data_IF_821094782680
#
_entry.id   IF_821094782680
#
_cell.length_a   1.000
_cell.length_b   1.000
_cell.length_c   1.000
_cell.angle_alpha   90.00
_cell.angle_beta   90.00
_cell.angle_gamma   90.00
#
_symmetry.space_group_name_H-M   'P 1'
#
loop_
_entity.id
_entity.type
_entity.pdbx_description
1 polymer ?
#
# COMPACT_ATOMS: atom_id res chain seq x y z
N UNK A 1 20.14 -18.18 -0.92
CA UNK A 1 19.88 -16.47 -1.19
C UNK A 1 21.61 -16.54 -0.52
N UNK A 2 22.00 -15.32 -1.24
CA UNK A 2 23.20 -14.68 -0.58
C UNK A 2 22.76 -13.33 0.02
N UNK A 3 23.30 -14.16 1.69
CA UNK A 3 23.07 -13.08 2.77
C UNK A 3 24.41 -12.46 3.40
N UNK A 4 25.71 -11.34 2.46
CA UNK A 4 26.72 -11.05 2.66
C UNK A 4 26.98 -9.95 3.70
N UNK A 5 27.46 -10.31 4.52
CA UNK A 5 27.74 -9.11 5.60
C UNK A 5 28.30 -7.44 4.70
N UNK A 6 27.46 -6.52 5.78
CA UNK A 6 28.34 -5.25 4.88
C UNK A 6 29.48 -5.29 5.65
N UNK A 7 30.02 -4.14 4.65
CA UNK A 7 31.93 -3.52 4.92
C UNK A 7 31.80 -2.85 6.08
N UNK A 8 30.99 -2.30 6.62
CA UNK A 8 30.53 -1.88 7.93
C UNK A 8 30.04 -2.92 9.03
N UNK A 9 30.50 -3.29 10.23
CA UNK A 9 29.53 -4.21 10.88
C UNK A 9 28.74 -3.53 11.64
N UNK A 10 28.37 -1.87 11.70
CA UNK A 10 27.97 -1.49 12.46
C UNK A 10 26.88 -1.03 11.51
N UNK A 11 26.79 -0.96 10.43
CA UNK A 11 25.37 -0.85 9.33
C UNK A 11 24.48 -1.51 9.65
N UNK A 12 23.20 -0.61 9.92
CA UNK A 12 22.26 -2.01 10.39
C UNK A 12 21.39 -2.15 8.89
N UNK A 13 21.37 -3.54 8.97
CA UNK A 13 20.33 -4.02 7.66
C UNK A 13 20.81 -3.89 6.29
N UNK A 14 20.93 -4.95 5.77
CA UNK A 14 21.52 -4.70 4.20
C UNK A 14 19.80 -4.42 3.65
N UNK A 15 19.40 -3.34 2.93
CA UNK A 15 18.29 -3.04 2.21
C UNK A 15 18.50 -4.48 0.70
N UNK A 16 17.20 -5.21 0.74
CA UNK A 16 17.13 -6.52 0.35
C UNK A 16 15.88 -5.88 -0.65
N UNK A 17 15.62 -6.66 -2.01
CA UNK A 17 14.82 -6.12 -2.85
C UNK A 17 13.20 -6.20 -2.53
N UNK A 18 13.26 -6.97 -1.18
CA UNK A 18 11.92 -6.64 -0.36
C UNK A 18 11.18 -5.33 0.34
N UNK A 19 12.79 -4.94 0.66
CA UNK A 19 12.30 -3.55 0.77
C UNK A 19 12.17 -3.01 0.24
N UNK A 20 12.29 -2.36 -1.15
CA UNK A 20 12.07 -1.74 -2.34
C UNK A 20 11.01 -1.75 -2.68
N UNK A 21 10.37 -3.11 -2.74
CA UNK A 21 9.08 -3.25 -3.71
C UNK A 21 8.21 -3.51 -2.52
N UNK A 22 8.13 -3.56 -1.56
CA UNK A 22 6.78 -3.30 -0.86
C UNK A 22 6.59 -2.14 -0.40
N UNK A 23 7.48 -1.26 0.39
CA UNK A 23 7.21 0.13 0.41
C UNK A 23 6.22 0.62 -0.95
N UNK A 24 6.56 0.41 -2.34
CA UNK A 24 6.43 0.59 -3.65
C UNK A 24 4.78 0.29 -3.57
N UNK A 25 4.35 -1.29 -2.88
CA UNK A 25 3.28 -1.83 -3.36
C UNK A 25 2.26 -0.62 -2.43
N UNK A 26 3.17 -0.43 -1.19
CA UNK A 26 1.97 -0.12 -0.50
C UNK A 26 1.58 1.70 -0.55
N UNK A 27 2.51 2.28 -1.19
CA UNK A 27 2.28 3.70 -2.06
C UNK A 27 1.43 3.97 -3.38
N UNK A 28 1.80 2.42 -3.84
CA UNK A 28 0.91 3.00 -5.43
C UNK A 28 -0.37 1.88 -5.03
N UNK A 29 -0.65 2.37 -4.24
CA UNK A 29 -2.22 1.45 -3.69
C UNK A 29 -3.02 1.87 -2.73
N UNK A 30 -2.27 3.34 -2.48
CA UNK A 30 -2.68 3.81 -0.85
C UNK A 30 -4.20 4.87 -2.04
N UNK A 31 -5.22 4.78 -1.16
CA UNK A 31 -6.50 5.80 -1.78
C UNK A 31 -7.09 6.20 -0.69
N UNK A 32 -7.00 7.21 -0.38
CA UNK A 32 -7.38 7.40 0.59
C UNK A 32 -8.53 8.89 0.62
N UNK A 33 -10.42 8.34 0.96
CA UNK A 33 -11.03 8.79 0.78
C UNK A 33 -11.40 10.15 1.69
N UNK A 34 -10.81 10.71 2.37
CA UNK A 34 -10.81 12.15 2.76
C UNK A 34 -9.67 13.02 2.80
N UNK A 35 -8.55 12.30 1.84
CA UNK A 35 -7.19 12.75 1.95
C UNK A 35 -6.92 13.03 0.22
N UNK A 36 -6.92 14.10 -0.27
CA UNK A 36 -6.07 14.15 -1.89
C UNK A 36 -4.80 14.14 -1.57
N UNK A 37 -4.29 13.48 -2.82
CA UNK A 37 -3.26 12.70 -3.00
C UNK A 37 -2.19 14.34 -3.12
N UNK A 38 -2.81 15.63 -3.15
CA UNK A 38 -2.01 16.80 -2.93
C UNK A 38 -1.86 16.88 -1.41
N UNK A 39 -2.78 16.32 -0.35
CA UNK A 39 -2.82 16.48 0.86
C UNK A 39 -2.31 15.13 1.45
N UNK A 40 -1.35 14.29 1.05
CA UNK A 40 -0.51 13.47 1.98
C UNK A 40 0.93 12.96 1.18
N UNK A 41 1.64 12.58 2.30
CA UNK A 41 2.59 12.34 2.12
C UNK A 41 3.40 10.99 2.33
N UNK A 42 3.84 10.19 1.57
CA UNK A 42 4.48 8.74 1.58
C UNK A 42 5.89 8.57 1.80
N UNK A 43 6.81 8.30 2.71
CA UNK A 43 7.79 8.36 2.46
C UNK A 43 8.83 6.82 2.77
N UNK A 44 9.75 6.77 1.87
CA UNK A 44 10.39 5.47 2.20
C UNK A 44 11.73 5.28 2.68
N UNK A 45 12.04 4.60 3.82
CA UNK A 45 13.60 4.33 3.98
C UNK A 45 14.27 6.02 4.11
N UNK A 46 13.44 6.71 4.54
CA UNK A 46 13.76 8.12 4.46
C UNK A 46 13.76 8.71 5.95
N UNK A 47 14.67 9.17 6.40
CA UNK A 47 15.61 10.39 7.94
C UNK A 47 13.94 10.72 8.32
N UNK A 48 13.78 10.60 9.44
CA UNK A 48 12.11 11.36 10.05
C UNK A 48 13.04 11.81 11.55
N UNK A 49 13.23 12.96 11.18
CA UNK A 49 13.64 13.69 12.11
C UNK A 49 12.64 13.85 13.35
N UNK A 50 12.68 13.91 14.29
CA UNK A 50 11.54 13.63 15.70
C UNK A 50 11.58 14.66 16.82
N UNK A 51 12.81 15.13 16.89
CA UNK A 51 13.19 15.95 18.16
C UNK A 51 13.82 17.56 17.79
N UNK A 52 13.79 18.19 18.09
CA UNK A 52 14.45 19.72 17.52
C UNK A 52 15.01 20.00 18.62
N UNK A 53 15.24 19.42 19.98
CA UNK A 53 16.10 19.71 21.10
C UNK A 53 17.68 18.95 20.24
N UNK A 54 17.27 17.63 19.89
CA UNK A 54 18.28 17.23 19.03
C UNK A 54 17.97 16.82 17.80
N UNK A 55 18.41 17.75 17.03
CA UNK A 55 18.35 17.51 15.41
C UNK A 55 18.89 16.92 14.31
N UNK A 56 19.77 16.03 15.03
CA UNK A 56 20.38 14.91 14.42
C UNK A 56 20.01 13.27 14.60
N UNK A 57 18.73 13.42 15.83
CA UNK A 57 18.29 12.33 16.11
C UNK A 57 17.03 12.40 15.21
N UNK A 58 17.31 10.52 14.68
CA UNK A 58 16.17 10.47 13.22
C UNK A 58 15.96 8.81 13.53
N UNK A 59 15.01 8.67 13.06
CA UNK A 59 14.42 6.95 12.54
C UNK A 59 14.30 7.21 11.09
N UNK A 60 14.25 5.91 10.65
CA UNK A 60 14.46 5.62 8.82
C UNK A 60 12.97 4.15 8.89
N UNK A 61 11.90 4.50 9.09
CA UNK A 61 10.61 3.76 8.42
C UNK A 61 10.89 3.47 7.54
N UNK A 62 10.86 1.93 6.94
CA UNK A 62 10.86 0.93 5.92
C UNK A 62 9.58 1.99 5.13
N UNK A 63 8.42 1.86 5.49
CA UNK A 63 7.65 2.55 4.93
C UNK A 63 6.29 3.93 5.80
N UNK A 64 6.14 5.58 5.48
CA UNK A 64 5.56 6.05 7.22
C UNK A 64 4.53 6.38 5.61
N UNK A 65 3.51 6.88 6.74
CA UNK A 65 2.51 7.90 6.01
C UNK A 65 2.07 9.20 6.68
N UNK A 66 2.12 10.17 6.37
CA UNK A 66 1.74 11.50 6.67
C UNK A 66 0.56 12.13 5.99
N UNK A 67 -1.00 12.26 6.87
CA UNK A 67 -2.01 13.21 6.17
C UNK A 67 -2.04 14.24 6.71
N UNK A 68 -2.78 15.37 5.99
CA UNK A 68 -2.86 16.72 6.28
C UNK A 68 -1.38 17.51 6.21
N UNK A 69 -0.51 17.22 4.89
CA UNK A 69 0.35 17.33 4.32
C UNK A 69 0.74 17.62 2.96
N UNK A 70 0.66 18.97 2.89
CA UNK A 70 1.28 19.54 0.89
C UNK A 70 2.20 17.80 0.83
N UNK A 71 1.84 17.43 -0.39
CA UNK A 71 2.79 16.19 -1.11
C UNK A 71 3.78 17.15 -1.15
N UNK A 72 4.23 18.58 -1.52
CA UNK A 72 5.69 18.70 -2.05
C UNK A 72 6.02 19.55 -0.84
N UNK A 73 7.11 19.64 -0.32
CA UNK A 73 7.84 20.65 0.15
C UNK A 73 7.97 22.09 -0.11
N UNK A 74 7.74 22.88 0.84
CA UNK A 74 6.92 23.99 0.28
C UNK A 74 6.27 24.37 -1.02
N UNK A 75 6.06 23.49 -1.09
CA UNK A 75 4.76 23.46 -2.64
C UNK A 75 5.08 23.24 -3.86
N UNK A 76 6.77 22.94 -4.10
CA UNK A 76 7.22 22.90 -5.10
C UNK A 76 8.69 21.77 -5.49
N UNK A 77 9.12 20.98 -4.18
CA UNK A 77 10.31 20.02 -4.32
C UNK A 77 10.33 18.88 -3.38
N UNK A 78 10.88 18.45 -3.79
CA UNK A 78 10.75 16.91 -3.29
C UNK A 78 11.49 16.74 -1.66
N UNK A 79 11.25 16.04 -0.82
CA UNK A 79 11.94 16.47 0.15
C UNK A 79 12.95 15.24 0.33
N UNK A 80 14.17 15.48 1.19
CA UNK A 80 15.13 14.90 1.41
C UNK A 80 14.67 14.03 2.57
N UNK A 81 14.28 14.51 3.52
CA UNK A 81 13.92 13.80 4.98
C UNK A 81 12.84 14.81 5.23
N UNK A 82 11.98 14.24 6.68
CA UNK A 82 11.23 14.33 7.07
C UNK A 82 11.33 15.26 8.36
N UNK A 83 10.93 16.57 8.71
CA UNK A 83 11.16 17.00 9.77
C UNK A 83 9.92 17.39 10.51
N UNK A 84 9.58 16.78 11.65
CA UNK A 84 8.64 16.95 12.24
C UNK A 84 7.61 18.02 12.61
N UNK A 85 8.92 18.53 13.01
CA UNK A 85 8.59 19.82 13.33
C UNK A 85 8.63 21.06 12.97
N UNK A 86 9.20 20.95 11.22
CA UNK A 86 9.03 22.07 10.85
C UNK A 86 7.72 21.71 9.20
N UNK A 87 7.62 20.60 9.50
CA UNK A 87 6.26 20.18 8.95
C UNK A 87 4.55 20.37 10.11
N UNK A 88 5.01 20.14 11.39
CA UNK A 88 3.93 20.34 12.36
C UNK A 88 3.30 19.20 12.25
N UNK A 89 3.72 17.98 11.67
CA UNK A 89 2.34 16.97 12.00
C UNK A 89 3.63 15.70 11.89
N UNK A 90 3.32 14.65 12.97
CA UNK A 90 3.84 13.28 13.11
C UNK A 90 3.33 12.07 11.96
N UNK A 91 3.74 11.03 11.17
CA UNK A 91 3.21 10.17 10.90
C UNK A 91 2.02 9.62 11.48
N UNK A 92 0.76 9.18 10.53
CA UNK A 92 -0.60 8.68 11.05
C UNK A 92 -0.27 6.98 10.87
N UNK A 93 0.35 6.57 9.90
CA UNK A 93 0.89 5.06 9.84
C UNK A 93 3.21 4.62 10.03
N UNK A 94 3.10 4.08 10.59
CA UNK A 94 4.54 3.51 10.27
C UNK A 94 4.41 1.78 10.00
N UNK A 95 5.53 1.67 8.67
CA UNK A 95 5.01 0.31 8.91
C UNK A 95 6.82 -0.27 8.58
N UNK A 96 6.94 -1.43 9.27
CA UNK A 96 8.30 -2.12 9.49
C UNK A 96 8.31 -3.37 8.96
N UNK A 97 9.50 -3.86 8.01
CA UNK A 97 9.80 -5.12 7.06
C UNK A 97 10.78 -5.61 8.43
N UNK A 98 10.50 -6.57 8.97
CA UNK A 98 11.34 -7.51 9.97
C UNK A 98 12.18 -8.05 9.30
N UNK A 99 14.07 -7.78 9.85
CA UNK A 99 14.90 -8.49 8.97
C UNK A 99 14.88 -9.28 10.47
N UNK A 100 15.67 -10.64 9.88
CA UNK A 100 16.29 -11.63 10.88
C UNK A 100 16.95 -11.22 11.60
N UNK A 101 16.89 -11.47 13.14
CA UNK A 101 17.83 -11.33 13.90
C UNK A 101 17.72 -9.97 14.58
N UNK A 102 16.82 -9.06 14.27
CA UNK A 102 16.78 -7.42 14.43
C UNK A 102 15.26 -7.02 14.87
N UNK A 103 14.58 -8.45 15.59
CA UNK A 103 13.58 -8.00 16.16
C UNK A 103 13.10 -7.01 16.97
N UNK A 104 13.97 -7.15 18.11
CA UNK A 104 13.90 -6.51 19.22
C UNK A 104 14.07 -4.93 18.52
N UNK A 105 14.85 -4.24 18.18
CA UNK A 105 14.85 -2.55 17.07
C UNK A 105 13.27 -2.09 17.15
N UNK A 106 12.34 -2.65 16.25
CA UNK A 106 11.18 -2.49 15.78
C UNK A 106 9.98 -3.32 17.05
N UNK A 107 10.19 -4.57 17.01
CA UNK A 107 9.05 -4.99 18.29
C UNK A 107 9.45 -5.11 20.21
N UNK A 108 10.70 -4.37 20.58
CA UNK A 108 11.30 -4.30 21.55
C UNK A 108 10.67 -5.28 22.66
N UNK A 109 10.00 -5.55 23.31
CA UNK A 109 9.11 -6.49 24.64
C UNK A 109 8.85 -7.05 24.00
N UNK A 110 7.93 -6.83 22.70
CA UNK A 110 7.08 -7.78 22.07
C UNK A 110 7.82 -8.76 21.22
N UNK A 111 8.86 -8.94 20.94
CA UNK A 111 10.15 -9.90 20.61
C UNK A 111 9.60 -11.26 21.36
N UNK A 112 9.21 -11.23 22.62
CA UNK A 112 8.89 -12.87 23.10
C UNK A 112 7.39 -12.92 23.36
N UNK A 113 6.99 -14.03 22.89
CA UNK A 113 5.60 -14.02 22.00
C UNK A 113 4.75 -14.60 23.30
N UNK A 114 5.63 -14.52 24.53
CA UNK A 114 5.46 -14.78 25.97
C UNK A 114 4.91 -13.38 26.39
N UNK A 115 4.54 -12.18 26.18
CA UNK A 115 4.08 -10.88 26.43
C UNK A 115 3.02 -10.59 25.67
N UNK A 116 2.07 -11.91 25.14
CA UNK A 116 0.70 -11.32 24.56
C UNK A 116 0.15 -10.37 25.47
N UNK A 117 0.09 -10.45 27.14
CA UNK A 117 -1.02 -9.34 27.79
C UNK A 117 -0.28 -8.38 28.65
N UNK A 118 -0.22 -7.25 28.65
CA UNK A 118 -0.09 -6.13 28.83
C UNK A 118 1.68 -5.74 29.62
N UNK A 119 2.50 -4.91 28.83
CA UNK A 119 3.45 -4.14 29.17
C UNK A 119 3.40 -4.48 30.92
N UNK A 120 4.73 -4.46 31.34
CA UNK A 120 4.57 -4.38 32.75
C UNK A 120 3.97 -2.86 33.40
N UNK A 121 2.84 -2.87 34.21
CA UNK A 121 3.37 -1.13 34.72
C UNK A 121 4.10 -0.30 34.80
N UNK A 122 5.29 -0.62 35.28
CA UNK A 122 6.59 -0.43 35.70
C UNK A 122 7.33 0.36 34.13
N UNK A 123 7.31 -0.19 33.17
CA UNK A 123 8.10 0.19 32.10
C UNK A 123 8.04 1.61 31.78
N UNK A 124 8.83 2.25 32.95
CA UNK A 124 9.21 3.80 32.97
C UNK A 124 8.97 4.74 31.45
N UNK A 125 8.47 5.75 32.03
CA UNK A 125 8.28 6.76 30.93
C UNK A 125 9.28 7.29 30.17
N UNK A 126 9.22 7.33 29.26
CA UNK A 126 10.66 8.18 28.23
C UNK A 126 11.65 8.75 29.11
N UNK A 127 12.87 8.28 29.77
CA UNK A 127 14.10 8.22 30.13
C UNK A 127 14.91 8.13 28.80
N UNK A 128 15.66 9.15 28.62
CA UNK A 128 16.83 9.32 27.82
C UNK A 128 18.25 8.72 28.47
N UNK A 129 18.57 7.37 28.05
CA UNK A 129 19.63 6.86 28.68
C UNK A 129 20.81 7.78 28.64
N UNK A 130 21.67 8.12 29.51
CA UNK A 130 23.07 8.29 29.42
C UNK A 130 24.01 7.69 29.64
N UNK A 131 24.35 7.37 28.63
CA UNK A 131 25.63 6.25 28.95
C UNK A 131 27.34 7.07 29.09
N UNK A 132 28.44 6.58 29.24
CA UNK A 132 29.71 7.33 29.25
C UNK A 132 29.98 7.47 27.76
N UNK A 133 29.27 7.42 26.28
CA UNK A 133 29.80 8.13 25.44
C UNK A 133 28.76 9.49 25.28
N UNK A 134 27.74 9.43 26.16
CA UNK A 134 26.72 10.64 26.21
C UNK A 134 24.75 10.08 26.06
N UNK A 135 24.34 11.07 26.06
CA UNK A 135 23.04 10.43 25.51
C UNK A 135 22.79 9.92 24.31
N UNK A 136 21.92 8.99 24.62
CA UNK A 136 21.74 8.09 23.28
C UNK A 136 20.25 8.62 22.79
N UNK A 137 20.07 8.42 21.26
CA UNK A 137 18.56 8.34 20.74
C UNK A 137 18.01 7.16 21.75
N UNK A 138 16.73 7.53 21.98
CA UNK A 138 15.68 5.99 21.97
C UNK A 138 15.54 5.14 20.91
N UNK A 139 15.33 3.52 21.43
CA UNK A 139 14.74 2.80 20.60
C UNK A 139 13.55 3.18 19.49
N UNK A 140 13.56 2.77 18.26
CA UNK A 140 12.40 2.95 17.12
C UNK A 140 10.84 3.16 18.10
N UNK A 141 10.52 1.82 19.11
CA UNK A 141 9.50 1.30 19.51
C UNK A 141 8.93 2.81 20.20
N UNK A 142 9.87 3.61 21.23
CA UNK A 142 9.87 4.45 21.94
C UNK A 142 9.90 5.88 21.57
N UNK A 143 9.96 6.12 20.33
CA UNK A 143 10.19 7.40 19.46
C UNK A 143 8.63 7.49 19.14
N UNK A 144 8.05 6.13 18.36
CA UNK A 144 7.04 6.17 17.84
C UNK A 144 5.74 6.31 18.69
N UNK A 145 5.97 5.34 20.40
CA UNK A 145 4.98 5.52 20.85
C UNK A 145 4.85 6.74 21.65
N UNK A 146 5.74 6.76 22.68
CA UNK A 146 6.39 7.95 22.88
C UNK A 146 6.20 9.58 23.14
N UNK A 147 7.00 9.17 21.72
CA UNK A 147 7.49 10.94 21.37
C UNK A 147 6.38 11.18 19.98
N UNK A 148 6.38 10.20 18.94
CA UNK A 148 5.61 10.72 17.92
C UNK A 148 4.31 10.25 18.09
N UNK A 149 3.88 9.53 18.64
CA UNK A 149 2.65 8.78 19.10
C UNK A 149 1.90 8.52 18.22
N UNK A 150 2.11 7.82 17.27
CA UNK A 150 1.89 7.31 16.06
C UNK A 150 0.96 6.35 16.24
N UNK A 151 -0.71 6.83 15.68
CA UNK A 151 -1.49 5.98 15.80
C UNK A 151 -1.75 4.96 15.49
N UNK A 152 -1.10 4.10 14.41
CA UNK A 152 -0.70 2.82 13.97
C UNK A 152 0.62 2.73 13.51
N UNK A 153 1.09 1.39 14.45
CA UNK A 153 2.73 0.81 13.58
C UNK A 153 2.01 -0.41 13.56
N UNK A 154 2.95 -0.31 12.21
CA UNK A 154 2.46 -1.90 11.92
C UNK A 154 3.72 -2.65 11.33
N UNK A 155 3.81 -4.22 11.80
CA UNK A 155 5.19 -4.51 11.41
C UNK A 155 4.84 -6.00 10.78
N UNK A 156 5.42 -6.30 9.58
CA UNK A 156 5.61 -7.39 8.92
C UNK A 156 6.69 -7.96 8.71
N UNK A 157 6.52 -9.47 8.90
CA UNK A 157 7.95 -10.60 8.66
C UNK A 157 7.07 -10.88 7.82
N UNK A 158 8.06 -10.90 6.22
CA UNK A 158 8.03 -11.92 4.85
C UNK A 158 8.56 -13.33 4.67
N UNK A 159 9.03 -13.54 6.33
CA UNK A 159 9.36 -14.94 6.34
C UNK A 159 8.15 -16.13 7.05
N UNK A 160 7.66 -15.27 7.57
CA UNK A 160 6.45 -16.30 8.09
C UNK A 160 4.90 -15.29 7.85
N UNK A 161 4.91 -14.55 6.68
CA UNK A 161 4.05 -13.22 6.52
C UNK A 161 3.03 -13.21 8.00
N UNK A 162 4.03 -12.90 8.90
CA UNK A 162 3.17 -12.66 10.24
C UNK A 162 2.94 -10.93 9.85
N UNK A 163 1.87 -10.76 10.26
CA UNK A 163 1.30 -9.12 10.39
C UNK A 163 1.11 -8.88 11.98
N UNK A 164 1.74 -7.59 11.93
CA UNK A 164 1.03 -6.93 13.34
C UNK A 164 0.68 -5.66 13.34
N UNK A 165 -0.09 -5.39 14.23
CA UNK A 165 -0.78 -3.91 14.34
C UNK A 165 -0.28 -3.44 15.73
N UNK A 166 -0.24 -2.49 16.04
CA UNK A 166 -0.18 -1.70 17.54
C UNK A 166 -1.12 -0.52 17.32
N UNK A 167 -2.24 -0.32 17.40
CA UNK A 167 -2.67 1.05 17.56
C UNK A 167 -2.79 1.86 19.21
N UNK A 168 -2.20 3.10 18.69
CA UNK A 168 -1.74 3.69 19.92
C UNK A 168 -3.14 4.50 21.13
N UNK A 169 -3.55 3.97 21.82
CA UNK A 169 -4.84 3.89 22.79
C UNK A 169 -4.30 4.42 24.14
N UNK A 170 -4.66 5.69 24.60
CA UNK A 170 -4.35 5.75 26.24
C UNK A 170 -3.18 6.32 26.01
N UNK A 171 -1.70 6.63 25.25
CA UNK A 171 -0.93 6.71 26.10
C UNK A 171 0.28 5.55 25.50
N UNK A 172 -0.16 4.35 25.08
CA UNK A 172 0.34 3.18 24.90
C UNK A 172 0.17 2.33 23.70
N UNK A 173 1.21 1.97 23.18
CA UNK A 173 0.04 0.36 21.62
C UNK A 173 -0.28 -0.57 22.81
N UNK A 174 -1.63 -0.91 22.15
CA UNK A 174 -2.28 -2.02 22.40
C UNK A 174 -2.42 -2.65 20.67
N UNK A 175 -1.34 -4.36 21.02
CA UNK A 175 -1.93 -5.05 19.83
C UNK A 175 -2.97 -5.54 19.93
N UNK A 176 -3.71 -5.30 18.03
CA UNK A 176 -5.02 -5.63 17.38
C UNK A 176 -4.69 -7.31 17.26
N UNK A 177 -5.90 -8.05 17.30
CA UNK A 177 -6.10 -9.12 17.10
C UNK A 177 -6.22 -9.15 15.83
N UNK A 178 -5.53 -10.23 14.95
CA UNK A 178 -5.65 -10.32 13.83
C UNK A 178 -5.84 -11.46 13.19
N UNK A 179 -7.17 -11.97 12.35
CA UNK A 179 -7.02 -13.52 12.33
C UNK A 179 -5.89 -13.99 11.52
N UNK A 180 -5.47 -14.92 11.98
CA UNK A 180 -3.76 -15.55 10.96
C UNK A 180 -3.84 -16.37 10.02
N UNK A 181 -5.73 -16.54 9.59
CA UNK A 181 -5.97 -17.26 8.23
C UNK A 181 -5.98 -16.13 7.44
N UNK A 182 -6.83 -14.63 7.92
CA UNK A 182 -6.55 -13.82 6.99
C UNK A 182 -6.03 -12.36 7.18
N UNK A 183 -5.34 -11.81 7.89
CA UNK A 183 -4.87 -10.89 8.84
C UNK A 183 -4.76 -9.79 7.85
N UNK A 184 -6.27 -8.87 8.23
CA UNK A 184 -6.36 -7.42 7.43
C UNK A 184 -6.64 -6.67 9.41
N UNK A 185 -6.43 -5.83 8.86
CA UNK A 185 -6.49 -4.59 10.12
C UNK A 185 -7.46 -3.60 8.97
N UNK A 186 -8.13 -2.41 9.81
CA UNK A 186 -9.02 -1.54 9.32
C UNK A 186 -8.51 -0.19 10.17
N UNK A 187 -8.03 0.84 9.47
CA UNK A 187 -7.57 1.54 9.97
C UNK A 187 -8.87 3.18 10.07
N UNK A 188 -9.64 3.29 10.98
CA UNK A 188 -10.51 3.89 11.38
C UNK A 188 -10.54 5.36 10.77
N UNK A 189 -9.53 5.85 11.60
CA UNK A 189 -9.46 7.07 11.21
C UNK A 189 -9.25 7.83 9.82
N UNK A 190 -8.38 6.12 9.01
CA UNK A 190 -8.21 6.84 7.57
C UNK A 190 -9.46 6.08 6.76
N UNK A 191 -10.29 5.66 7.21
CA UNK A 191 -11.16 4.67 6.58
C UNK A 191 -10.71 3.82 5.69
N UNK A 192 -9.62 3.00 5.62
CA UNK A 192 -8.73 1.73 4.81
C UNK A 192 -8.53 0.97 5.77
N UNK A 193 -8.37 -0.25 5.33
CA UNK A 193 -7.67 -1.38 5.63
C UNK A 193 -6.61 -1.73 4.84
N UNK A 194 -5.57 -2.34 5.33
CA UNK A 194 -4.34 -2.65 5.51
C UNK A 194 -4.50 -4.60 5.75
N UNK A 195 -3.92 -5.06 4.76
CA UNK A 195 -3.88 -6.94 5.05
C UNK A 195 -2.78 -7.33 4.28
N UNK A 196 -2.46 -8.58 4.43
CA UNK A 196 -1.42 -9.62 3.48
C UNK A 196 -2.15 -10.44 2.49
N UNK A 197 -1.74 -9.78 1.83
CA UNK A 197 -2.78 -9.71 0.12
C UNK A 197 -2.10 -10.85 -0.37
N UNK A 198 -1.90 -12.40 -0.93
CA UNK A 198 -1.34 -13.20 -2.01
C UNK A 198 -1.43 -12.99 -3.29
N UNK A 199 -0.46 -12.56 -4.28
CA UNK A 199 -0.62 -12.28 -5.32
C UNK A 199 0.32 -11.91 -5.87
N UNK A 200 0.93 -11.42 -7.10
CA UNK A 200 1.63 -10.66 -8.20
C UNK A 200 1.33 -10.04 -8.32
N UNK A 201 2.93 -9.00 -7.95
CA UNK A 201 3.38 -7.54 -7.99
C UNK A 201 4.88 -7.94 -8.75
N UNK A 202 5.49 -6.93 -9.98
CA UNK A 202 6.49 -6.86 -9.79
C UNK A 202 6.98 -8.38 -10.76
N UNK A 203 5.94 -9.09 -11.29
CA UNK A 203 6.55 -10.30 -11.69
C UNK A 203 6.53 -11.44 -10.54
N UNK A 204 6.38 -10.93 -9.53
CA UNK A 204 7.11 -11.80 -8.32
C UNK A 204 5.71 -12.29 -7.38
N UNK A 205 5.07 -13.43 -7.32
CA UNK A 205 4.40 -14.08 -6.89
C UNK A 205 4.43 -14.74 -4.82
N UNK A 206 4.00 -13.47 -3.85
CA UNK A 206 4.13 -14.06 -2.64
C UNK A 206 2.96 -13.45 -2.32
N UNK A 207 3.02 -13.81 -0.79
CA UNK A 207 2.58 -12.87 0.54
C UNK A 207 2.74 -11.47 0.16
N UNK A 208 2.31 -10.44 -0.08
CA UNK A 208 2.41 -8.53 -0.23
C UNK A 208 1.36 -7.95 1.50
N UNK A 209 1.95 -6.96 1.72
CA UNK A 209 1.13 -6.15 2.23
C UNK A 209 0.35 -5.11 1.49
N UNK A 210 -0.78 -4.83 0.97
CA UNK A 210 -1.68 -4.01 0.37
C UNK A 210 -2.91 -3.99 1.21
N UNK A 211 -3.14 -2.39 0.40
CA UNK A 211 -4.68 -1.39 1.14
C UNK A 211 -5.93 -2.37 0.25
N UNK A 212 -7.01 -2.40 1.34
CA UNK A 212 -8.28 -2.53 0.77
C UNK A 212 -9.56 -1.51 1.50
N UNK A 213 -10.32 -1.10 0.66
CA UNK A 213 -11.51 -0.93 0.68
C UNK A 213 -12.69 -1.22 1.53
N UNK A 214 -13.59 -0.53 2.17
CA UNK A 214 -14.81 -0.87 2.82
C UNK A 214 -15.53 -2.25 2.95
N UNK A 215 -15.52 -2.26 1.85
CA UNK A 215 -15.81 -4.04 1.14
C UNK A 215 -15.07 -5.05 0.98
N UNK A 216 -13.53 -4.80 1.73
CA UNK A 216 -12.75 -5.24 1.61
C UNK A 216 -12.09 -5.80 0.22
N UNK A 217 -12.38 -5.06 -1.11
CA UNK A 217 -11.77 -5.56 -1.94
C UNK A 217 -9.91 -4.40 -2.03
N UNK A 218 -9.40 -5.28 -2.54
CA UNK A 218 -7.91 -4.67 -2.43
C UNK A 218 -7.75 -3.76 -3.62
N UNK A 219 -7.36 -2.55 -3.20
CA UNK A 219 -7.12 -1.79 -3.81
C UNK A 219 -6.22 -1.49 -5.05
N UNK A 220 -6.81 -1.12 -6.62
CA UNK A 220 -5.29 -1.69 -7.59
C UNK A 220 -4.24 -0.63 -7.68
N UNK A 221 -3.38 -1.07 -7.86
CA UNK A 221 -2.10 -0.39 -8.71
C UNK A 221 -2.67 0.93 -9.99
N UNK A 222 -1.75 1.70 -10.01
CA UNK A 222 -2.48 2.22 -11.44
C UNK A 222 -2.33 1.59 -12.72
N UNK A 223 -0.89 0.39 -12.99
CA UNK A 223 -0.98 -0.30 -13.98
C UNK A 223 -2.44 -1.05 -14.07
N UNK A 224 -2.74 -1.61 -12.91
CA UNK A 224 -3.40 -2.98 -12.86
C UNK A 224 -5.29 -2.18 -12.90
N UNK A 225 -5.49 -0.60 -12.35
CA UNK A 225 -6.56 0.01 -12.90
C UNK A 225 -6.69 0.38 -14.54
N UNK A 226 -5.59 0.69 -15.35
CA UNK A 226 -5.57 1.21 -16.89
C UNK A 226 -5.49 -0.50 -17.41
N UNK A 227 -5.52 -1.70 -17.01
CA UNK A 227 -5.52 -2.64 -17.47
C UNK A 227 -6.83 -3.07 -17.31
N UNK A 228 -7.28 -3.21 -16.53
CA UNK A 228 -8.93 -3.23 -15.65
C UNK A 228 -9.77 -2.18 -17.14
N UNK A 229 -9.83 -0.80 -16.94
CA UNK A 229 -10.00 0.25 -17.92
C UNK A 229 -10.20 -0.78 -19.11
N UNK A 230 -8.40 -0.90 -19.84
CA UNK A 230 -9.22 -1.10 -21.46
C UNK A 230 -9.89 -2.05 -21.43
N UNK A 231 -9.56 -3.09 -20.54
CA UNK A 231 -10.44 -4.71 -20.71
C UNK A 231 -12.25 -4.25 -21.01
N UNK A 232 -12.68 -3.52 -20.04
CA UNK A 232 -13.73 -2.94 -20.01
C UNK A 232 -14.23 -2.46 -21.07
N UNK A 233 -13.01 -1.57 -21.61
CA UNK A 233 -13.62 -1.14 -22.94
C UNK A 233 -13.77 -1.60 -23.97
N UNK A 234 -13.01 -2.72 -24.20
CA UNK A 234 -12.60 -3.76 -25.12
C UNK A 234 -13.86 -4.57 -24.57
N UNK A 235 -14.30 -5.18 -23.92
CA UNK A 235 -15.58 -5.61 -23.86
C UNK A 235 -16.87 -4.85 -24.31
N UNK A 236 -16.40 -4.02 -24.03
CA UNK A 236 -18.10 -2.94 -24.45
C UNK A 236 -18.07 -2.74 -25.84
N UNK A 237 -16.79 -2.14 -26.56
CA UNK A 237 -16.74 -2.79 -27.74
C UNK A 237 -17.01 -4.00 -28.65
N UNK A 238 -17.05 -5.50 -28.11
CA UNK A 238 -17.40 -6.21 -28.70
C UNK A 238 -18.81 -6.43 -28.77
N UNK A 239 -19.25 -5.82 -27.29
CA UNK A 239 -20.64 -5.88 -27.13
C UNK A 239 -21.23 -5.34 -28.10
N UNK A 240 -21.35 -3.75 -28.59
CA UNK A 240 -22.08 -3.05 -29.53
C UNK A 240 -21.38 -3.78 -30.53
N UNK A 241 -20.40 -3.90 -31.24
CA UNK A 241 -20.46 -4.88 -32.03
C UNK A 241 -21.53 -6.14 -32.40
N UNK A 242 -21.39 -6.94 -31.50
CA UNK A 242 -22.37 -8.27 -31.70
C UNK A 242 -23.76 -7.66 -31.45
N UNK A 243 -23.84 -6.64 -30.89
CA UNK A 243 -25.48 -6.21 -31.04
C UNK A 243 -25.59 -5.59 -32.46
N UNK A 244 -24.74 -5.07 -33.27
CA UNK A 244 -24.85 -4.40 -34.16
C UNK A 244 -24.79 -5.24 -35.39
N UNK A 245 -24.08 -6.68 -35.58
CA UNK A 245 -24.29 -7.59 -36.33
C UNK A 245 -26.00 -8.12 -36.01
N UNK A 246 -25.85 -8.46 -34.92
CA UNK A 246 -27.22 -9.53 -34.74
C UNK A 246 -28.45 -8.53 -35.34
N UNK A 247 -28.47 -6.76 -34.89
CA UNK A 247 -29.33 -5.60 -35.90
C UNK A 247 -29.61 -6.13 -37.54
N UNK A 248 -28.17 -6.32 -37.93
CA UNK A 248 -27.96 -6.55 -39.17
C UNK A 248 -28.41 -7.66 -39.89
N UNK A 249 -28.62 -8.55 -39.06
CA UNK A 249 -28.84 -10.10 -39.56
C UNK A 249 -30.71 -9.89 -39.21
N UNK A 250 -30.74 -9.57 -38.37
CA UNK A 250 -32.42 -9.56 -38.16
C UNK A 250 -33.05 -8.60 -39.21
N UNK A 251 -32.38 -7.65 -39.76
CA UNK A 251 -32.79 -6.55 -40.71
C UNK A 251 -32.79 -7.68 -41.99
N UNK A 252 -31.80 -7.94 -42.20
CA UNK A 252 -31.47 -8.83 -43.81
C UNK A 252 -32.98 -9.77 -44.06
N UNK A 253 -33.22 -10.52 -42.81
CA UNK A 253 -34.14 -11.75 -42.31
C UNK A 253 -35.34 -11.02 -42.48
N UNK A 254 -35.56 -9.97 -42.11
CA UNK A 254 -37.08 -9.29 -42.73
C UNK A 254 -36.77 -8.87 -44.41
N UNK A 255 -36.01 -8.84 -45.02
CA UNK A 255 -36.10 -8.69 -46.29
C UNK A 255 -35.59 -7.17 -46.91
N UNK A 256 -34.68 -7.02 -45.44
CA UNK A 256 -33.88 -5.14 -46.06
C UNK A 256 -33.21 -5.30 -46.68
N UNK A 257 -32.60 -4.72 -47.75
CA UNK A 257 -31.44 -5.13 -48.87
C UNK A 257 -30.01 -4.31 -48.04
N UNK A 258 -28.57 -5.15 -48.42
CA UNK A 258 -27.67 -4.86 -47.87
C UNK A 258 -27.20 -3.42 -47.77
N UNK A 259 -27.60 -2.60 -48.72
CA UNK A 259 -27.64 -1.13 -48.60
C UNK A 259 -28.63 -0.44 -47.83
N UNK A 260 -29.60 -0.82 -47.60
CA UNK A 260 -30.43 0.13 -46.43
C UNK A 260 -29.75 -0.46 -45.07
N UNK A 261 -29.68 -1.93 -45.17
CA UNK A 261 -29.19 -2.20 -43.87
C UNK A 261 -27.91 -1.27 -43.36
N UNK A 262 -27.15 -1.25 -44.24
CA UNK A 262 -25.60 -0.60 -44.49
C UNK A 262 -26.29 1.08 -43.62
N UNK A 263 -26.93 1.86 -44.34
CA UNK A 263 -26.95 2.92 -43.99
C UNK A 263 -27.75 2.80 -42.79
N UNK A 264 -28.51 2.56 -42.40
CA UNK A 264 -29.42 2.17 -41.07
C UNK A 264 -28.40 2.18 -40.04
N UNK A 265 -27.92 1.52 -40.09
CA UNK A 265 -26.33 0.99 -38.69
C UNK A 265 -25.44 1.51 -39.19
N UNK A 266 -24.75 2.49 -39.93
CA UNK A 266 -23.58 3.07 -40.28
C UNK A 266 -22.42 2.12 -40.34
N UNK A 267 -22.89 0.77 -41.16
CA UNK A 267 -22.14 -0.07 -41.18
C UNK A 267 -21.30 -0.34 -42.72
N UNK A 268 -20.39 -0.42 -43.36
CA UNK A 268 -19.70 -0.49 -44.40
C UNK A 268 -20.75 -1.93 -44.56
N UNK A 269 -21.17 -1.36 -46.48
CA UNK A 269 -21.72 -2.68 -47.20
C UNK A 269 -20.72 -3.76 -46.83
N UNK A 270 -19.86 -3.50 -47.38
CA UNK A 270 -18.94 -5.30 -47.55
C UNK A 270 -19.15 -5.90 -46.26
N UNK A 271 -18.82 -5.07 -45.16
CA UNK A 271 -19.93 -5.82 -43.56
C UNK A 271 -20.70 -6.50 -43.67
N UNK A 272 -21.92 -6.31 -44.36
CA UNK A 272 -23.39 -6.12 -44.18
C UNK A 272 -23.43 -7.31 -45.13
N UNK A 273 -22.87 -7.79 -46.43
CA UNK A 273 -22.40 -8.64 -47.42
C UNK A 273 -22.13 -9.93 -46.89
N UNK A 274 -20.90 -9.61 -46.20
CA UNK A 274 -20.57 -10.81 -45.11
C UNK A 274 -21.04 -11.74 -44.65
N UNK A 275 -21.92 -10.53 -43.39
CA UNK A 275 -23.52 -11.07 -42.93
C UNK A 275 -24.25 -12.46 -43.62
N UNK A 276 -24.44 -11.63 -45.03
CA UNK A 276 -25.21 -12.37 -45.20
C UNK A 276 -24.77 -13.89 -45.72
N UNK A 277 -23.45 -13.91 -46.21
CA UNK A 277 -23.03 -15.12 -46.53
C UNK A 277 -22.47 -16.18 -45.91
N UNK A 278 -22.50 -15.60 -44.64
CA UNK A 278 -22.59 -16.51 -42.86
C UNK A 278 -23.71 -17.39 -43.15
N UNK A 279 -24.59 -16.47 -43.21
CA UNK A 279 -26.11 -17.00 -42.81
C UNK A 279 -26.47 -18.19 -43.86
N UNK A 280 -26.06 -18.15 -45.22
CA UNK A 280 -26.09 -18.78 -46.36
C UNK A 280 -25.79 -20.15 -45.97
N UNK A 281 -24.68 -20.28 -45.25
CA UNK A 281 -23.76 -21.61 -44.78
C UNK A 281 -24.40 -22.59 -44.03
N UNK A 282 -25.77 -22.16 -43.18
CA UNK A 282 -26.07 -22.71 -41.99
C UNK A 282 -27.27 -23.77 -42.39
N UNK A 283 -27.75 -23.82 -43.80
CA UNK A 283 -28.95 -24.34 -44.20
C UNK A 283 -28.33 -25.71 -44.94
#
# INVERSE_FOLDING_TARGET
MYDLPSEDPRESGLPDEFHDLQPQLLSRTLRLTHYGSDRCFTGTDMNLYYNAEHPLWHKRPDWFLVVDVPRLYAGHDLRNSFVVWDEGKAPSVIVELLSPGREEEDLWIYTDERIEENPPEDLLPYTIEEDESGIRPPHKWMVYEQVLQVPYYLVFSRYSNRLRCFQWVNGRYQEQALDPANPRVWLSELEIGLGVWRGEFDGITRAWLRWYDAEGNWLPTDTEQERQRAEQERLAKEQVQAQLIQAAQNLLQAGMTTVQVAEMLGLAIAQVEGLQETGNQQF
#
